data_IF_476923191427
#
_entry.id   IF_476923191427
#
_cell.length_a   1.000
_cell.length_b   1.000
_cell.length_c   1.000
_cell.angle_alpha   90.00
_cell.angle_beta   90.00
_cell.angle_gamma   90.00
#
_symmetry.space_group_name_H-M   'P 1'
#
loop_
_entity.id
_entity.type
_entity.pdbx_description
1 polymer ?
#
# COMPACT_ATOMS: atom_id res chain seq x y z
N UNK A 1 -10.65 7.58 -6.66
CA UNK A 1 -10.17 6.24 -6.66
C UNK A 1 -9.19 5.59 -5.60
N UNK A 2 -9.22 5.04 -4.60
CA UNK A 2 -8.60 4.51 -3.69
C UNK A 2 -7.80 3.42 -3.74
N UNK A 3 -6.11 3.34 -3.59
CA UNK A 3 -5.04 2.43 -3.60
C UNK A 3 -4.81 1.81 -2.33
N UNK A 4 -5.01 0.72 -2.17
CA UNK A 4 -4.31 0.37 -0.71
C UNK A 4 -3.25 0.02 -0.90
N UNK A 5 -2.15 0.38 -0.87
CA UNK A 5 -0.46 0.26 -1.10
C UNK A 5 -0.11 -0.82 0.63
N UNK A 6 0.45 -1.75 0.18
CA UNK A 6 0.66 -3.36 1.04
C UNK A 6 1.89 -3.62 1.09
N UNK A 7 2.96 -2.73 1.90
CA UNK A 7 4.46 -3.18 1.36
C UNK A 7 4.88 -4.13 2.33
N UNK A 8 5.52 -4.92 1.97
CA UNK A 8 6.90 -6.10 3.03
C UNK A 8 7.65 -5.21 3.13
N UNK A 9 7.88 -4.64 4.03
CA UNK A 9 9.13 -3.56 4.66
C UNK A 9 10.25 -4.41 4.75
N UNK A 10 10.28 -6.02 5.38
CA UNK A 10 11.64 -6.86 5.68
C UNK A 10 11.93 -7.26 4.39
N UNK A 11 11.32 -6.63 3.51
CA UNK A 11 12.11 -6.76 1.78
C UNK A 11 13.06 -5.51 1.42
N UNK A 12 14.27 -5.80 1.22
CA UNK A 12 15.01 -4.23 1.37
C UNK A 12 14.48 -4.04 0.01
N UNK A 13 14.25 -2.44 -0.41
CA UNK A 13 13.89 -2.35 -1.41
C UNK A 13 12.10 -1.57 -1.61
N UNK A 14 11.64 -2.53 -0.61
CA UNK A 14 10.64 -1.88 -0.01
C UNK A 14 9.38 -0.74 -0.12
N UNK A 15 10.39 -0.51 0.80
CA UNK A 15 10.42 1.59 1.61
C UNK A 15 10.24 2.40 -0.07
N UNK A 16 11.65 2.21 -0.63
CA UNK A 16 11.95 3.19 -1.62
C UNK A 16 10.70 2.73 -2.88
N UNK A 17 10.82 1.67 -3.36
CA UNK A 17 9.71 1.39 -3.85
C UNK A 17 8.20 1.92 -3.85
N UNK A 18 7.73 1.52 -2.31
CA UNK A 18 6.34 2.19 -1.73
C UNK A 18 6.43 3.87 -1.54
N UNK A 19 7.38 4.79 -1.89
CA UNK A 19 7.11 5.85 -2.07
C UNK A 19 7.24 6.43 -3.09
N UNK A 20 8.31 5.82 -4.10
CA UNK A 20 7.96 6.22 -5.21
C UNK A 20 6.45 6.03 -6.21
N UNK A 21 6.06 4.57 -5.78
CA UNK A 21 4.74 3.81 -6.02
C UNK A 21 3.76 5.04 -5.67
N UNK A 22 3.14 5.56 -4.56
CA UNK A 22 2.73 6.54 -3.74
C UNK A 22 2.81 8.07 -4.94
N UNK A 23 3.98 8.42 -4.82
CA UNK A 23 4.16 9.70 -5.58
C UNK A 23 3.56 9.22 -6.94
N UNK A 24 3.86 8.44 -7.75
CA UNK A 24 3.17 7.72 -8.69
C UNK A 24 1.62 7.69 -8.75
N UNK A 25 1.28 7.40 -7.75
CA UNK A 25 -0.41 7.20 -7.78
C UNK A 25 -0.90 9.00 -7.63
N UNK A 26 -0.52 9.47 -6.58
CA UNK A 26 -0.56 11.25 -6.33
C UNK A 26 -0.76 11.69 -7.81
N UNK A 27 0.81 11.58 -8.50
CA UNK A 27 0.81 12.39 -9.96
C UNK A 27 -0.10 11.90 -11.07
N UNK A 28 -1.28 11.31 -10.59
CA UNK A 28 -2.22 10.27 -12.10
C UNK A 28 -3.41 10.95 -11.14
N UNK A 29 -3.45 11.35 -10.09
CA UNK A 29 -4.85 11.77 -9.07
C UNK A 29 -5.27 10.79 -8.49
N UNK A 30 -4.92 9.38 -8.18
CA UNK A 30 -5.23 8.08 -7.47
C UNK A 30 -4.53 8.39 -5.90
N UNK A 31 -5.81 8.12 -5.11
CA UNK A 31 -5.44 8.51 -3.30
C UNK A 31 -4.75 7.15 -2.87
N UNK A 32 -3.39 7.25 -2.64
CA UNK A 32 -3.19 6.40 -2.28
C UNK A 32 -3.62 6.05 -0.32
N UNK A 33 -3.66 4.58 -0.33
CA UNK A 33 -3.98 4.73 1.29
C UNK A 33 -2.75 3.75 2.01
N UNK A 34 -2.05 4.55 3.02
CA UNK A 34 -0.98 3.68 3.13
C UNK A 34 -0.86 3.30 5.21
N UNK A 35 -0.65 1.76 5.23
CA UNK A 35 -0.32 2.03 6.36
C UNK A 35 0.43 2.59 6.84
N UNK A 36 0.18 2.83 8.56
CA UNK A 36 0.27 4.22 9.42
C UNK A 36 1.75 3.70 9.51
N UNK A 37 2.49 3.30 9.14
CA UNK A 37 4.62 2.81 9.21
C UNK A 37 5.17 3.04 8.34
N UNK A 38 4.53 3.81 7.36
CA UNK A 38 5.50 4.79 6.61
C UNK A 38 6.18 6.08 6.68
N UNK A 39 7.37 5.86 6.98
CA UNK A 39 8.24 7.32 7.47
C UNK A 39 7.56 8.49 7.02
N UNK A 40 7.24 9.91 7.50
CA UNK A 40 7.13 10.77 6.97
C UNK A 40 7.84 11.31 5.89
N UNK A 41 6.23 11.92 4.81
CA UNK A 41 6.25 12.52 3.90
C UNK A 41 5.89 12.31 2.31
N UNK A 42 5.58 11.07 2.50
CA UNK A 42 4.24 10.74 1.68
C UNK A 42 2.89 11.03 1.64
N UNK A 43 2.58 11.94 0.37
CA UNK A 43 1.11 12.42 0.37
C UNK A 43 -0.16 10.90 0.09
N UNK A 44 -0.95 10.96 1.54
CA UNK A 44 -1.84 9.78 1.14
C UNK A 44 -2.37 9.85 2.53
N UNK A 45 -3.54 8.71 2.68
CA UNK A 45 -3.93 8.38 3.95
C UNK A 45 -3.88 7.45 4.44
N UNK A 46 -3.58 7.79 5.77
CA UNK A 46 -2.78 7.22 6.50
C UNK A 46 -3.68 6.34 7.14
N UNK A 47 -3.96 5.05 7.50
CA UNK A 47 -4.77 4.28 8.15
C UNK A 47 -4.26 2.97 8.61
N UNK A 48 -4.96 2.41 9.57
CA UNK A 48 -4.62 1.02 9.45
C UNK A 48 -4.69 -0.06 8.59
N UNK A 49 -4.03 -0.93 8.17
CA UNK A 49 -4.06 -1.94 7.26
C UNK A 49 -5.01 -2.60 6.95
N UNK A 50 -5.86 -3.10 8.05
CA UNK A 50 -6.93 -4.00 7.98
C UNK A 50 -8.45 -3.09 7.51
N UNK A 51 -8.31 -1.93 8.01
CA UNK A 51 -9.34 -1.11 7.10
C UNK A 51 -9.54 -0.41 5.81
N UNK A 52 -8.10 -0.42 5.08
CA UNK A 52 -7.29 -0.29 3.96
C UNK A 52 -8.34 -1.09 2.97
N UNK A 53 -8.93 -2.23 3.22
CA UNK A 53 -8.94 -3.30 2.58
C UNK A 53 -10.40 -2.91 2.39
N UNK A 54 -10.82 -2.43 2.90
CA UNK A 54 -12.50 -2.46 2.81
C UNK A 54 -12.88 -1.22 2.23
N UNK A 55 -12.36 0.00 2.08
CA UNK A 55 -12.57 1.01 1.75
C UNK A 55 -12.03 1.65 0.38
N UNK A 56 -10.56 0.03 -0.26
CA UNK A 56 -10.16 0.75 -1.42
C UNK A 56 -10.42 -0.35 -2.67
N UNK A 57 -10.68 0.42 -4.00
CA UNK A 57 -11.11 0.10 -5.24
C UNK A 57 -10.19 -0.93 -5.82
N UNK A 58 -8.51 -1.03 -5.13
CA UNK A 58 -7.76 -1.47 -5.45
C UNK A 58 -6.55 -1.87 -4.53
N UNK A 59 -6.26 -3.11 -4.85
CA UNK A 59 -4.90 -3.16 -3.41
C UNK A 59 -3.26 -3.33 -4.77
N UNK A 60 -2.61 -3.03 -3.84
CA UNK A 60 -0.93 -3.73 -4.05
C UNK A 60 0.50 -3.56 -3.42
N UNK A 61 0.31 -5.05 -3.22
CA UNK A 61 1.39 -5.71 -2.72
C UNK A 61 2.75 -5.36 -3.47
N UNK A 62 3.62 -4.72 -2.50
CA UNK A 62 5.03 -4.74 -2.54
C UNK A 62 5.97 -5.48 -1.99
N UNK A 63 6.89 -6.27 -2.45
CA UNK A 63 7.28 -7.57 -2.08
C UNK A 63 7.69 -8.44 -3.19
N UNK A 64 7.28 -9.74 -2.90
CA UNK A 64 7.17 -11.09 -3.77
C UNK A 64 5.94 -11.90 -3.15
N UNK A 65 5.89 -13.01 -3.80
CA UNK A 65 4.68 -13.90 -3.97
C UNK A 65 4.04 -14.36 -2.64
N UNK A 66 4.64 -14.37 -1.34
CA UNK A 66 4.23 -14.31 0.19
C UNK A 66 4.23 -13.32 0.46
N UNK A 67 4.13 -11.91 -0.01
CA UNK A 67 3.41 -10.82 0.52
C UNK A 67 1.89 -10.98 -0.70
N UNK A 68 2.44 -10.94 -2.17
CA UNK A 68 1.24 -11.05 -2.87
C UNK A 68 -0.16 -11.92 -2.30
N UNK A 69 0.26 -13.56 -1.62
CA UNK A 69 -0.49 -13.89 -0.90
C UNK A 69 -1.20 -13.97 -0.07
N UNK A 70 -0.04 -13.25 1.10
CA UNK A 70 -0.57 -12.51 2.29
C UNK A 70 -1.84 -11.52 2.19
N UNK A 71 -1.74 -10.71 0.98
CA UNK A 71 -2.47 -9.40 0.91
C UNK A 71 -3.92 -9.83 0.77
N UNK A 72 -3.71 -11.37 -0.46
CA UNK A 72 -4.96 -11.42 -1.18
C UNK A 72 -6.05 -12.67 -0.02
N UNK A 73 -5.05 -12.90 0.65
CA UNK A 73 -5.93 -14.03 2.08
C UNK A 73 -6.59 -12.51 3.15
N UNK A 74 -6.17 -11.09 2.86
CA UNK A 74 -6.58 -10.35 4.00
C UNK A 74 -7.59 -10.18 3.22
N UNK A 75 -7.59 -9.80 1.68
CA UNK A 75 -8.58 -9.04 1.01
C UNK A 75 -9.78 -9.94 1.03
N UNK A 76 -9.57 -11.14 1.14
CA UNK A 76 -10.88 -12.33 1.17
C UNK A 76 -11.63 -12.49 1.94
N UNK A 77 -11.01 -12.09 3.41
CA UNK A 77 -11.83 -11.51 4.77
C UNK A 77 -13.10 -10.70 4.89
#
# INVERSE_FOLDING_TARGET
MKVAVIPNFKKKGAHKACVAFCEFLNGIGVQPLIASKLPEQTQGVYMPAEDMLDVCDLAVAIGGDGTLIHAAKQAAL
#
